data_IF_972323137412
#
_entry.id   IF_972323137412
#
_cell.length_a   1.000
_cell.length_b   1.000
_cell.length_c   1.000
_cell.angle_alpha   90.00
_cell.angle_beta   90.00
_cell.angle_gamma   90.00
#
_symmetry.space_group_name_H-M   'P 1'
#
loop_
_entity.id
_entity.type
_entity.pdbx_description
1 polymer ?
#
# COMPACT_ATOMS: atom_id res chain seq x y z
N UNK A 1 19.08 18.03 -14.24
CA UNK A 1 17.92 18.07 -14.42
C UNK A 1 17.00 16.33 -13.70
N UNK A 2 17.41 16.13 -12.52
CA UNK A 2 16.71 14.96 -12.17
C UNK A 2 15.94 15.11 -10.82
N UNK A 3 14.99 14.76 -11.73
CA UNK A 3 13.87 14.98 -10.79
C UNK A 3 13.43 13.25 -10.12
N UNK A 4 14.04 13.12 -9.43
CA UNK A 4 14.03 11.61 -8.99
C UNK A 4 13.16 11.64 -7.75
N UNK A 5 11.91 11.54 -8.68
CA UNK A 5 10.39 11.28 -7.68
C UNK A 5 10.68 10.22 -6.63
N UNK A 6 10.98 10.90 -5.38
CA UNK A 6 11.41 10.05 -4.28
C UNK A 6 9.73 9.20 -3.78
N UNK A 7 8.70 8.71 -4.26
CA UNK A 7 7.34 8.40 -4.23
C UNK A 7 7.50 7.28 -3.08
N UNK A 8 8.64 6.22 -3.16
CA UNK A 8 8.12 5.61 -1.62
C UNK A 8 8.88 5.76 -0.45
N UNK A 9 9.68 6.85 -0.67
CA UNK A 9 10.07 7.78 0.83
C UNK A 9 8.54 7.89 1.36
N UNK A 10 7.31 8.92 0.63
CA UNK A 10 6.35 9.59 1.44
C UNK A 10 5.66 8.27 1.92
N UNK A 11 5.35 7.26 1.12
CA UNK A 11 4.37 6.06 1.57
C UNK A 11 5.36 5.33 2.79
N UNK A 12 6.53 5.17 2.70
CA UNK A 12 7.22 4.25 3.56
C UNK A 12 6.55 4.41 5.22
N UNK A 13 6.68 3.17 5.92
CA UNK A 13 5.26 3.61 7.22
C UNK A 13 5.12 2.45 7.49
N UNK A 14 3.86 2.39 8.92
CA UNK A 14 3.58 1.50 9.42
C UNK A 14 1.82 2.22 9.21
N UNK A 15 1.14 0.80 8.78
CA UNK A 15 -0.59 1.19 8.71
C UNK A 15 -0.54 0.00 9.60
N UNK A 16 -2.11 0.59 10.29
CA UNK A 16 -2.78 -0.24 11.10
C UNK A 16 -4.16 -0.16 10.60
N UNK A 17 -4.75 -1.23 10.74
CA UNK A 17 -6.62 -1.14 10.07
C UNK A 17 -6.86 -2.43 10.06
N UNK A 18 -8.07 -2.71 9.37
CA UNK A 18 -8.93 -4.13 9.18
C UNK A 18 -8.64 -4.41 7.95
N UNK A 19 -7.84 -5.93 8.10
CA UNK A 19 -7.66 -7.19 6.83
C UNK A 19 -8.39 -8.16 7.02
N UNK A 20 -9.47 -8.10 6.03
CA UNK A 20 -10.06 -9.25 5.47
C UNK A 20 -9.49 -10.02 4.46
N UNK A 21 -9.77 -11.51 4.41
CA UNK A 21 -9.27 -12.30 3.82
C UNK A 21 -10.59 -13.21 3.09
N UNK A 22 -10.82 -13.52 1.88
CA UNK A 22 -12.26 -13.62 0.85
C UNK A 22 -13.42 -13.14 1.66
N UNK A 23 -13.16 -11.45 1.25
CA UNK A 23 -14.88 -10.78 2.16
C UNK A 23 -14.74 -11.30 4.07
N UNK A 24 -14.24 -12.52 4.54
CA UNK A 24 -13.90 -12.72 6.12
C UNK A 24 -13.43 -11.85 7.02
N UNK A 25 -13.30 -10.81 7.53
CA UNK A 25 -12.32 -10.11 8.58
C UNK A 25 -11.83 -11.16 9.71
N UNK A 26 -10.35 -10.73 9.32
CA UNK A 26 -9.40 -11.59 10.38
C UNK A 26 -8.90 -10.91 11.28
N UNK A 27 -8.66 -9.62 10.86
CA UNK A 27 -8.75 -8.77 12.39
C UNK A 27 -8.72 -7.08 11.65
N UNK A 28 -9.07 -6.53 12.75
CA UNK A 28 -9.34 -5.11 12.90
C UNK A 28 -8.57 -4.10 13.34
N UNK A 29 -6.89 -4.85 13.54
CA UNK A 29 -5.53 -4.23 14.13
C UNK A 29 -4.71 -4.58 13.44
N UNK A 30 -4.73 -5.16 12.43
CA UNK A 30 -3.52 -6.27 10.67
C UNK A 30 -2.53 -4.99 10.92
N UNK A 31 -1.69 -4.84 10.59
CA UNK A 31 -0.58 -4.34 10.67
C UNK A 31 0.05 -4.69 8.95
N UNK A 32 0.45 -3.51 8.72
CA UNK A 32 0.76 -3.63 6.77
C UNK A 32 1.99 -2.76 7.32
N UNK A 33 3.38 -2.87 6.75
CA UNK A 33 4.83 -2.24 6.81
C UNK A 33 5.18 -2.08 5.18
N UNK A 34 5.16 -0.82 4.95
CA UNK A 34 5.43 0.09 3.69
C UNK A 34 7.42 0.13 3.84
N UNK A 35 8.17 -0.65 2.96
CA UNK A 35 9.74 -0.01 2.99
C UNK A 35 9.99 0.74 1.62
N UNK A 36 10.76 1.32 1.51
CA UNK A 36 11.25 2.04 0.22
C UNK A 36 12.37 0.98 0.04
N UNK A 37 12.63 0.75 -1.71
CA UNK A 37 13.41 -0.55 -2.31
C UNK A 37 14.40 0.73 -2.97
N UNK A 38 13.40 1.23 -3.64
CA UNK A 38 13.66 2.85 -4.76
C UNK A 38 12.90 3.86 -4.91
N UNK A 39 13.20 4.47 -5.72
CA UNK A 39 12.88 5.88 -5.44
C UNK A 39 11.05 5.88 -6.14
N UNK A 40 10.70 5.02 -6.55
CA UNK A 40 9.07 4.98 -6.78
C UNK A 40 8.72 2.98 -6.34
N UNK A 41 9.76 2.30 -5.84
CA UNK A 41 9.26 0.79 -5.58
C UNK A 41 9.43 0.66 -4.39
N UNK A 42 8.28 0.24 -3.97
CA UNK A 42 8.24 -0.41 -2.34
C UNK A 42 7.58 -2.13 -2.19
N UNK A 43 8.35 -2.39 -1.14
CA UNK A 43 7.47 -3.70 -0.52
C UNK A 43 7.23 -3.80 0.35
N UNK A 44 6.09 -4.03 0.05
CA UNK A 44 4.46 -4.30 1.28
C UNK A 44 5.20 -5.80 2.10
N UNK A 45 4.57 -5.55 3.24
CA UNK A 45 4.35 -6.64 4.11
C UNK A 45 3.70 -6.77 4.83
N UNK A 46 3.30 -7.98 5.08
CA UNK A 46 2.07 -8.45 6.74
C UNK A 46 2.58 -9.83 7.36
N UNK A 47 1.90 -10.10 8.41
CA UNK A 47 2.27 -11.11 8.93
C UNK A 47 0.83 -12.26 8.42
N UNK A 48 0.58 -11.67 7.31
CA UNK A 48 -0.62 -12.77 6.81
C UNK A 48 -0.94 -12.70 4.93
N UNK A 49 0.38 -11.98 4.85
CA UNK A 49 1.21 -12.85 2.87
C UNK A 49 2.16 -12.37 3.34
N UNK A 50 2.92 -12.98 1.96
CA UNK A 50 4.25 -13.02 1.78
C UNK A 50 4.79 -11.26 1.25
N UNK A 51 5.80 -11.06 1.56
CA UNK A 51 6.11 -9.75 1.17
C UNK A 51 6.59 -9.75 -0.48
N UNK A 52 6.25 -8.67 -1.70
CA UNK A 52 6.18 -8.35 -2.62
C UNK A 52 6.38 -6.97 -2.93
N UNK A 53 6.80 -6.68 -4.02
CA UNK A 53 7.33 -5.42 -4.45
C UNK A 53 6.34 -4.68 -5.51
N UNK A 54 5.63 -3.28 -5.59
CA UNK A 54 5.01 -2.85 -5.95
C UNK A 54 5.62 -1.38 -6.37
N UNK A 55 5.92 -1.33 -7.68
CA UNK A 55 6.19 0.04 -8.38
C UNK A 55 4.88 1.19 -8.55
N UNK A 56 4.64 2.21 -8.08
CA UNK A 56 3.42 3.23 -7.73
C UNK A 56 4.42 4.52 -8.39
N UNK A 57 3.16 5.33 -8.74
CA UNK A 57 2.92 6.70 -8.76
C UNK A 57 2.16 7.50 -7.89
N UNK A 58 2.31 8.83 -8.84
CA UNK A 58 0.98 9.49 -7.93
C UNK A 58 0.55 10.78 -8.83
N UNK A 59 -0.63 10.26 -8.43
CA UNK A 59 -1.89 11.55 -8.84
C UNK A 59 -2.13 12.70 -7.50
N UNK A 60 -2.18 14.15 -8.62
CA UNK A 60 -2.68 14.71 -7.48
C UNK A 60 -4.22 15.46 -7.65
N UNK A 61 -4.97 15.56 -7.36
CA UNK A 61 -6.71 16.06 -7.25
C UNK A 61 -6.72 17.54 -6.50
N UNK A 62 -6.19 18.48 -6.89
CA UNK A 62 -6.63 19.79 -5.95
C UNK A 62 -5.57 19.78 -4.96
N UNK A 63 -6.09 19.71 -4.08
CA UNK A 63 -5.61 19.78 -2.72
C UNK A 63 -4.79 18.55 -2.24
N UNK A 64 -5.21 17.56 -3.00
CA UNK A 64 -5.00 15.85 -2.67
C UNK A 64 -3.59 15.10 -3.11
N UNK A 65 -3.25 14.28 -2.84
CA UNK A 65 -2.26 13.60 -3.74
C UNK A 65 -2.45 11.86 -3.06
N UNK A 66 -2.60 10.89 -4.14
CA UNK A 66 -2.54 9.67 -4.08
C UNK A 66 -1.73 9.14 -4.70
N UNK A 67 -0.85 8.38 -4.14
CA UNK A 67 -0.10 7.33 -4.93
C UNK A 67 -1.17 6.21 -4.97
N UNK A 68 -0.38 5.28 -5.96
CA UNK A 68 -0.87 4.51 -6.37
C UNK A 68 0.27 3.36 -7.16
N UNK A 69 -0.60 1.90 -7.15
CA UNK A 69 0.14 1.25 -8.15
C UNK A 69 -0.19 1.08 -9.38
N UNK A 70 1.26 0.95 -9.62
CA UNK A 70 1.03 0.87 -12.05
C UNK A 70 0.81 -0.37 -12.09
N UNK A 71 0.74 -0.98 -11.25
CA UNK A 71 0.33 -2.67 -11.78
C UNK A 71 -0.80 -3.05 -12.08
N UNK A 72 -1.44 -3.69 -12.79
CA UNK A 72 -2.71 -3.52 -13.13
C UNK A 72 -3.58 -5.21 -12.51
N UNK A 73 -2.70 -5.49 -11.68
CA UNK A 73 -3.30 -6.55 -11.10
C UNK A 73 -3.04 -6.49 -9.32
N UNK A 74 -2.79 -5.48 -8.56
CA UNK A 74 -2.65 -4.53 -7.71
C UNK A 74 -3.36 -3.47 -7.30
N UNK A 75 -4.42 -3.42 -6.41
CA UNK A 75 -5.14 -2.39 -5.85
C UNK A 75 -4.41 -2.05 -4.95
N UNK A 76 -3.09 -1.15 -5.22
CA UNK A 76 -3.06 -0.27 -3.63
C UNK A 76 -3.07 1.35 -3.74
N UNK A 77 -3.68 2.19 -2.69
CA UNK A 77 -3.52 3.57 -2.81
C UNK A 77 -3.18 4.20 -1.65
N UNK A 78 -2.51 5.15 -1.06
CA UNK A 78 -2.39 5.58 -0.08
C UNK A 78 -2.52 7.03 -0.68
N UNK A 79 -3.36 7.89 0.39
CA UNK A 79 -3.70 8.94 0.18
C UNK A 79 -2.45 10.09 1.26
N UNK A 80 -2.50 11.21 0.98
CA UNK A 80 -1.33 11.83 1.39
C UNK A 80 -1.74 12.79 2.64
N UNK A 81 -3.03 12.11 3.89
CA UNK A 81 -3.17 11.87 4.38
C UNK A 81 -2.65 10.60 5.22
N UNK A 82 -2.09 9.30 4.93
CA UNK A 82 -1.87 8.49 5.06
C UNK A 82 -2.93 7.15 4.91
N UNK A 83 -4.08 7.95 4.95
CA UNK A 83 -5.14 6.52 4.25
C UNK A 83 -4.95 5.40 3.28
N UNK A 84 -5.00 4.38 3.36
CA UNK A 84 -4.57 2.83 2.86
C UNK A 84 -5.62 1.99 2.18
N UNK A 85 -5.18 1.81 0.67
CA UNK A 85 -6.20 0.87 0.47
C UNK A 85 -5.10 -0.22 -0.32
N UNK A 86 -5.66 -1.52 0.09
CA UNK A 86 -4.91 -2.62 -0.67
C UNK A 86 -6.00 -3.62 -1.03
N UNK A 87 -5.84 -3.96 -2.00
CA UNK A 87 -6.35 -5.12 -2.46
C UNK A 87 -5.18 -6.12 -2.95
N UNK A 88 -4.99 -7.70 -2.85
CA UNK A 88 -3.69 -8.21 -3.14
C UNK A 88 -3.99 -9.81 -3.10
N UNK A 89 -3.91 -10.38 -4.10
CA UNK A 89 -4.43 -12.09 -4.31
C UNK A 89 -3.02 -12.44 -4.33
N UNK A 90 -2.67 -13.85 -3.24
CA UNK A 90 -1.44 -15.06 -3.07
C UNK A 90 -2.32 -16.01 -2.54
N UNK A 91 -1.99 -17.46 -3.45
CA UNK A 91 -1.92 -18.65 -3.02
C UNK A 91 -3.71 -18.74 -3.28
N UNK A 92 -4.89 -18.27 -4.06
CA UNK A 92 -5.89 -18.01 -4.06
C UNK A 92 -6.47 -17.79 -3.16
N UNK A 93 -6.21 -16.67 -2.30
CA UNK A 93 -7.06 -15.93 -1.16
C UNK A 93 -6.54 -14.48 -1.48
N UNK A 94 -7.78 -13.73 -1.48
CA UNK A 94 -7.50 -11.88 -1.63
C UNK A 94 -8.05 -11.72 -0.43
N UNK A 95 -7.13 -10.58 0.12
CA UNK A 95 -6.39 -9.58 0.97
C UNK A 95 -7.05 -8.40 1.20
N UNK A 96 -8.03 -7.89 1.49
CA UNK A 96 -8.33 -6.37 1.57
C UNK A 96 -7.81 -5.60 2.82
N UNK A 97 -6.97 -4.85 2.47
CA UNK A 97 -6.79 -3.88 3.69
C UNK A 97 -7.31 -2.44 3.63
N UNK A 98 -7.88 -2.15 4.35
CA UNK A 98 -8.25 -0.56 5.16
C UNK A 98 -7.72 -0.19 6.25
N UNK A 99 -6.94 1.14 5.74
CA UNK A 99 -6.14 1.64 7.40
C UNK A 99 -5.63 2.98 7.20
N UNK A 100 -4.99 3.31 8.22
CA UNK A 100 -4.40 4.90 8.24
C UNK A 100 -2.72 4.72 9.11
N UNK A 101 -1.83 5.50 8.54
CA UNK A 101 -0.81 5.50 9.27
C UNK A 101 -0.69 5.57 10.43
N UNK A 102 -0.10 4.81 11.41
CA UNK A 102 0.34 5.23 12.55
C UNK A 102 1.35 5.63 13.44
#
# INVERSE_FOLDING_TARGET
MSSCSKHAKKVKGNYIGTLSINDTVISNNANINIDEVENNVISISSNYFNTYFVEIDKNRYFNSITYYSVEDNETFEISNHGDFLLIHSQDGEEFIFTGNRN
#
